data_IF_202614794509
#
_entry.id   IF_202614794509
#
_cell.length_a   1.000
_cell.length_b   1.000
_cell.length_c   1.000
_cell.angle_alpha   90.00
_cell.angle_beta   90.00
_cell.angle_gamma   90.00
#
_symmetry.space_group_name_H-M   'P 1'
#
loop_
_entity.id
_entity.type
_entity.pdbx_description
1 polymer ?
#
# COMPACT_ATOMS: atom_id res chain seq x y z
N UNK A 1 -35.43 -16.60 2.78
CA UNK A 1 -36.09 -16.72 4.30
C UNK A 1 -34.76 -16.52 5.19
N UNK A 2 -34.90 -14.84 5.54
CA UNK A 2 -33.85 -14.43 6.65
C UNK A 2 -33.26 -15.44 7.57
N UNK A 3 -34.45 -15.34 8.32
CA UNK A 3 -34.08 -16.72 9.49
C UNK A 3 -33.38 -18.11 9.09
N UNK A 4 -33.40 -18.92 7.82
CA UNK A 4 -32.93 -19.60 7.14
C UNK A 4 -31.38 -19.34 7.03
N UNK A 5 -31.63 -18.42 6.80
CA UNK A 5 -29.31 -17.44 6.45
C UNK A 5 -28.90 -17.69 7.94
N UNK A 6 -29.34 -16.46 8.35
CA UNK A 6 -29.09 -16.85 10.51
C UNK A 6 -29.04 -18.10 10.89
N UNK A 7 -29.36 -19.18 10.41
CA UNK A 7 -29.40 -20.31 11.55
C UNK A 7 -28.58 -21.37 10.90
N UNK A 8 -28.66 -21.38 9.56
CA UNK A 8 -28.40 -22.72 8.92
C UNK A 8 -27.14 -22.55 7.97
N UNK A 9 -26.78 -20.65 7.78
CA UNK A 9 -25.63 -20.65 6.55
C UNK A 9 -24.84 -19.89 7.62
N UNK A 10 -23.29 -20.64 7.88
CA UNK A 10 -21.90 -20.28 8.83
C UNK A 10 -20.87 -20.53 7.96
N UNK A 11 -20.61 -18.54 8.19
CA UNK A 11 -19.48 -18.07 7.30
C UNK A 11 -18.22 -17.79 8.52
N UNK A 12 -17.93 -18.55 9.06
CA UNK A 12 -16.83 -18.12 10.28
C UNK A 12 -15.31 -17.56 9.35
N UNK A 13 -14.76 -16.42 9.78
CA UNK A 13 -13.92 -16.11 9.42
C UNK A 13 -12.54 -15.56 10.51
N UNK A 14 -11.89 -16.64 10.72
CA UNK A 14 -10.29 -16.18 11.86
C UNK A 14 -9.57 -15.25 10.64
N UNK A 15 -9.24 -13.67 11.04
CA UNK A 15 -7.92 -13.27 10.60
C UNK A 15 -6.84 -12.92 11.79
N UNK A 16 -5.75 -13.47 11.53
CA UNK A 16 -4.36 -13.25 12.41
C UNK A 16 -3.75 -12.08 11.56
N UNK A 17 -3.19 -11.51 12.00
CA UNK A 17 -2.52 -10.13 11.61
C UNK A 17 -1.21 -9.61 12.55
N UNK A 18 0.10 -10.09 12.00
CA UNK A 18 1.31 -9.91 12.74
C UNK A 18 1.74 -8.66 12.16
N UNK A 19 1.89 -7.31 12.59
CA UNK A 19 2.85 -5.64 12.47
C UNK A 19 3.82 -5.72 12.86
N UNK A 20 5.00 -5.24 12.12
CA UNK A 20 6.20 -5.27 13.01
C UNK A 20 6.82 -3.92 12.35
N UNK A 21 7.64 -2.73 12.69
CA UNK A 21 7.74 -1.45 12.39
C UNK A 21 9.39 -1.05 13.22
N UNK A 22 10.29 -1.44 12.60
CA UNK A 22 11.82 -1.39 13.10
C UNK A 22 11.90 0.70 12.68
N UNK A 23 12.34 1.14 13.03
CA UNK A 23 13.30 2.60 13.01
C UNK A 23 14.70 3.10 13.29
N UNK A 24 15.42 3.24 12.70
CA UNK A 24 16.78 4.09 13.45
C UNK A 24 17.11 4.99 12.78
N UNK A 25 17.70 6.50 13.15
CA UNK A 25 18.06 7.81 12.81
C UNK A 25 19.25 7.35 13.42
N UNK A 26 20.28 8.37 12.70
CA UNK A 26 21.69 8.52 13.16
C UNK A 26 22.03 9.70 12.37
N UNK A 27 22.44 10.72 13.37
CA UNK A 27 22.77 12.29 13.16
C UNK A 27 24.67 12.52 13.13
N UNK A 28 24.96 12.47 11.73
CA UNK A 28 26.29 13.07 11.58
C UNK A 28 26.60 14.68 12.05
N UNK A 29 25.41 15.23 11.57
CA UNK A 29 25.95 16.44 11.80
C UNK A 29 24.08 17.11 12.36
N UNK A 30 24.17 18.11 12.92
CA UNK A 30 23.03 19.17 12.90
C UNK A 30 21.95 19.64 12.07
N UNK A 31 22.74 19.39 10.75
CA UNK A 31 22.00 19.66 9.50
C UNK A 31 22.23 18.76 8.67
N UNK A 32 22.82 17.09 8.94
CA UNK A 32 22.58 15.81 7.76
C UNK A 32 22.61 14.55 8.82
N UNK A 33 21.30 13.77 8.37
CA UNK A 33 21.04 12.38 9.23
C UNK A 33 19.92 11.57 8.57
N UNK A 34 20.36 10.17 8.73
CA UNK A 34 20.04 9.37 7.56
C UNK A 34 18.95 8.25 8.68
N UNK A 35 17.91 8.05 8.12
CA UNK A 35 16.78 7.16 8.86
C UNK A 35 16.71 5.76 7.98
N UNK A 36 16.63 5.07 8.72
CA UNK A 36 16.39 3.38 7.98
C UNK A 36 14.83 3.06 8.50
N UNK A 37 13.96 2.69 8.00
CA UNK A 37 12.92 1.64 8.63
C UNK A 37 12.74 0.30 7.51
N UNK A 38 12.03 -0.46 8.23
CA UNK A 38 11.64 -1.76 8.16
C UNK A 38 10.12 -2.28 8.37
N UNK A 39 9.49 -2.63 7.61
CA UNK A 39 8.13 -2.84 8.03
C UNK A 39 7.78 -4.56 7.74
N UNK A 40 7.21 -4.94 8.79
CA UNK A 40 6.59 -6.33 8.18
C UNK A 40 5.35 -6.40 8.18
N UNK A 41 4.06 -6.95 7.41
CA UNK A 41 2.78 -7.17 7.99
C UNK A 41 2.54 -8.24 7.27
N UNK A 42 2.00 -9.15 8.14
CA UNK A 42 1.38 -10.39 7.27
C UNK A 42 0.35 -10.45 8.45
N UNK A 43 -0.67 -11.41 7.02
CA UNK A 43 -2.14 -11.37 7.49
C UNK A 43 -2.48 -12.84 6.97
N UNK A 44 -2.91 -13.83 8.02
CA UNK A 44 -3.55 -14.50 7.18
C UNK A 44 -4.72 -15.06 7.91
N UNK A 45 -5.73 -15.25 6.95
CA UNK A 45 -7.20 -15.45 6.85
C UNK A 45 -7.76 -16.40 6.46
N UNK A 46 -8.32 -17.39 7.50
CA UNK A 46 -9.03 -18.67 7.38
C UNK A 46 -10.60 -18.32 7.42
N UNK A 47 -10.91 -18.87 6.12
CA UNK A 47 -12.46 -18.59 5.77
C UNK A 47 -13.02 -20.13 5.66
N UNK A 48 -14.15 -20.25 6.26
CA UNK A 48 -14.88 -21.62 5.72
C UNK A 48 -16.35 -20.60 5.49
N UNK A 49 -17.11 -21.91 4.78
CA UNK A 49 -18.67 -21.55 4.35
C UNK A 49 -19.19 -23.01 4.42
N UNK A 50 -19.95 -22.70 5.30
CA UNK A 50 -21.36 -24.16 5.90
C UNK A 50 -22.34 -23.70 6.02
N UNK A 51 -23.12 -24.45 5.02
CA UNK A 51 -24.32 -24.28 4.64
C UNK A 51 -25.05 -25.79 4.51
N UNK A 52 -26.18 -25.85 5.83
CA UNK A 52 -26.92 -26.81 6.14
C UNK A 52 -27.51 -27.72 4.85
N UNK A 53 -27.60 -28.54 5.04
CA UNK A 53 -28.63 -29.45 4.72
C UNK A 53 -30.49 -28.70 4.51
N UNK A 54 -30.96 -29.16 3.04
CA UNK A 54 -32.59 -28.19 3.40
C UNK A 54 -32.28 -26.30 2.45
N UNK A 55 -30.74 -25.70 2.57
CA UNK A 55 -30.08 -25.30 1.87
C UNK A 55 -31.05 -25.33 0.46
N UNK A 56 -30.79 -24.12 -0.77
CA UNK A 56 -31.83 -23.86 -1.79
C UNK A 56 -30.73 -24.93 -2.24
N UNK A 57 -31.06 -25.55 -3.66
CA UNK A 57 -30.17 -26.41 -4.21
C UNK A 57 -29.21 -25.66 -5.45
N UNK A 58 -29.44 -24.33 -5.68
CA UNK A 58 -28.72 -23.74 -6.35
C UNK A 58 -26.90 -23.79 -5.90
N UNK A 59 -27.88 -23.65 -4.34
CA UNK A 59 -26.07 -23.04 -3.30
C UNK A 59 -25.70 -24.52 -2.71
N UNK A 60 -26.56 -25.72 -2.19
CA UNK A 60 -26.23 -26.66 -1.45
C UNK A 60 -26.88 -28.19 -2.21
N UNK A 61 -26.32 -28.84 -1.74
CA UNK A 61 -26.89 -30.83 -2.18
C UNK A 61 -27.72 -31.05 -0.86
N UNK A 62 -28.64 -31.72 -0.82
CA UNK A 62 -29.32 -32.23 -0.04
C UNK A 62 -28.77 -32.40 0.99
N UNK A 63 -27.27 -32.77 1.14
CA UNK A 63 -26.55 -32.73 2.37
C UNK A 63 -26.18 -31.60 2.95
N UNK A 64 -25.96 -30.06 2.04
CA UNK A 64 -25.28 -29.79 2.09
C UNK A 64 -24.04 -29.16 1.33
N UNK A 65 -23.34 -28.22 1.98
CA UNK A 65 -22.41 -27.58 1.32
C UNK A 65 -20.89 -27.40 2.34
N UNK A 66 -20.01 -27.10 1.72
CA UNK A 66 -18.67 -27.05 2.94
C UNK A 66 -17.46 -26.45 1.75
N UNK A 67 -16.89 -25.21 2.38
CA UNK A 67 -15.76 -24.71 1.24
C UNK A 67 -14.84 -24.10 2.71
N UNK A 68 -13.73 -23.86 2.49
CA UNK A 68 -12.54 -23.75 3.08
C UNK A 68 -11.69 -22.43 2.27
N UNK A 69 -11.16 -21.88 2.49
CA UNK A 69 -10.01 -20.36 2.06
C UNK A 69 -9.47 -20.25 2.78
N UNK A 70 -8.06 -20.26 2.23
CA UNK A 70 -6.64 -20.17 3.06
C UNK A 70 -6.47 -19.10 2.34
N UNK A 71 -6.07 -17.27 3.22
CA UNK A 71 -5.26 -16.44 2.32
C UNK A 71 -4.30 -16.27 3.28
N UNK A 72 -3.01 -16.26 2.35
CA UNK A 72 -1.69 -15.33 3.28
C UNK A 72 -1.56 -14.35 2.32
N UNK A 73 -1.37 -12.90 3.03
CA UNK A 73 -0.86 -11.81 2.57
C UNK A 73 0.54 -11.79 3.43
N UNK A 74 1.53 -10.90 2.68
CA UNK A 74 2.67 -10.26 3.35
C UNK A 74 3.26 -9.46 2.57
N UNK A 75 3.50 -8.82 3.40
CA UNK A 75 4.32 -7.20 2.89
C UNK A 75 5.51 -7.00 3.47
N UNK A 76 6.51 -6.83 2.89
CA UNK A 76 7.65 -6.36 3.08
C UNK A 76 8.47 -5.25 2.39
N UNK A 77 8.55 -4.05 3.70
CA UNK A 77 8.94 -2.86 3.25
C UNK A 77 10.23 -2.35 3.56
N UNK A 78 11.02 -1.79 2.94
CA UNK A 78 12.24 -0.98 3.67
C UNK A 78 12.53 0.19 2.86
N UNK A 79 13.02 1.26 3.70
CA UNK A 79 13.31 2.63 3.39
C UNK A 79 15.00 3.16 3.67
N UNK A 80 15.64 3.62 3.33
CA UNK A 80 16.64 4.79 3.48
C UNK A 80 16.37 5.77 3.21
N UNK A 81 16.58 6.66 3.76
CA UNK A 81 16.33 8.39 3.46
C UNK A 81 17.54 9.01 4.18
N UNK A 82 18.30 10.03 3.56
CA UNK A 82 19.26 11.02 3.66
C UNK A 82 18.46 12.18 3.82
N UNK A 83 18.41 13.00 5.10
CA UNK A 83 18.40 14.21 5.42
C UNK A 83 18.85 15.27 5.59
N UNK A 84 18.85 16.46 4.67
CA UNK A 84 19.82 17.30 5.22
C UNK A 84 18.81 18.89 5.18
N UNK A 85 19.36 19.85 6.50
CA UNK A 85 18.27 21.17 6.30
C UNK A 85 19.47 22.05 6.92
N UNK A 86 20.15 22.87 6.11
CA UNK A 86 21.22 23.64 6.01
C UNK A 86 20.89 25.07 5.90
N UNK A 87 21.36 26.24 6.73
CA UNK A 87 21.54 27.58 6.61
C UNK A 87 22.95 27.94 5.85
N UNK A 88 22.73 28.90 5.13
CA UNK A 88 23.73 29.57 4.54
C UNK A 88 23.49 30.79 4.39
N UNK A 89 25.26 31.47 4.25
CA UNK A 89 24.83 32.92 3.86
C UNK A 89 23.96 33.78 4.90
N UNK A 90 24.80 33.89 6.32
CA UNK A 90 23.98 34.16 7.49
C UNK A 90 22.43 33.90 7.47
N UNK A 91 22.07 32.85 7.24
CA UNK A 91 20.46 32.21 7.23
C UNK A 91 19.68 32.90 5.94
N UNK A 92 20.61 33.62 4.94
CA UNK A 92 19.46 33.93 4.04
C UNK A 92 19.26 33.16 3.14
N UNK A 93 19.95 32.23 3.02
CA UNK A 93 19.43 30.75 2.06
C UNK A 93 19.51 29.47 3.51
N UNK A 94 18.65 29.06 2.96
CA UNK A 94 18.01 27.67 3.49
C UNK A 94 17.86 26.84 2.42
N UNK A 95 18.49 25.61 2.99
CA UNK A 95 18.07 24.26 1.63
C UNK A 95 17.82 23.47 2.21
N UNK A 96 16.91 22.72 1.93
CA UNK A 96 16.16 21.17 3.03
C UNK A 96 16.00 20.40 1.89
N UNK A 97 16.85 19.22 1.92
CA UNK A 97 16.83 18.05 0.73
C UNK A 97 16.66 16.96 1.26
N UNK A 98 16.28 15.75 0.64
CA UNK A 98 15.89 14.79 0.82
C UNK A 98 15.95 13.74 -0.39
N UNK A 99 17.12 12.69 -0.14
CA UNK A 99 17.32 11.68 -1.29
C UNK A 99 17.18 10.26 -0.56
N UNK A 100 16.50 9.25 -1.02
CA UNK A 100 16.38 7.95 -0.28
C UNK A 100 15.75 7.36 -1.20
N UNK A 101 15.60 5.50 -1.03
CA UNK A 101 15.07 4.27 -1.80
C UNK A 101 14.23 4.13 -0.86
N UNK A 102 13.46 3.47 -1.59
CA UNK A 102 12.46 2.12 -0.46
C UNK A 102 12.45 0.98 -2.02
N UNK A 103 12.25 -0.10 -1.26
CA UNK A 103 11.64 -1.55 -1.56
C UNK A 103 10.59 -2.17 -0.70
N UNK A 104 9.60 -2.64 -1.76
CA UNK A 104 8.44 -2.88 -1.06
C UNK A 104 8.24 -4.64 -1.67
N UNK A 105 7.99 -5.45 -1.18
CA UNK A 105 7.65 -7.17 -1.60
C UNK A 105 6.27 -7.12 -1.32
N UNK A 106 5.32 -7.80 -1.88
CA UNK A 106 3.77 -7.91 -1.32
C UNK A 106 3.90 -9.44 -2.28
N UNK A 107 3.72 -10.46 -1.02
CA UNK A 107 3.39 -12.00 -1.23
C UNK A 107 1.62 -11.91 -1.36
N UNK A 108 1.18 -12.60 -1.92
CA UNK A 108 -0.32 -12.77 -1.83
C UNK A 108 -0.72 -14.58 -2.35
N UNK A 109 -0.97 -15.37 -1.45
CA UNK A 109 -1.45 -16.30 -2.17
C UNK A 109 -3.18 -16.47 -1.01
N UNK A 110 -3.85 -17.25 -1.87
CA UNK A 110 -4.99 -18.04 -1.93
C UNK A 110 -5.61 -19.25 -2.24
N UNK A 111 -5.74 -20.05 -1.31
CA UNK A 111 -6.26 -21.57 -1.49
C UNK A 111 -7.39 -21.50 -1.28
N UNK A 112 -8.15 -22.49 -2.15
CA UNK A 112 -9.79 -22.90 -2.47
C UNK A 112 -9.75 -23.76 -2.73
N UNK A 113 -10.77 -24.74 -1.65
CA UNK A 113 -11.24 -26.02 -1.60
C UNK A 113 -13.06 -26.24 -1.25
N UNK A 114 -13.54 -26.78 -1.80
CA UNK A 114 -15.16 -26.72 -1.68
C UNK A 114 -16.13 -26.84 -2.42
N UNK A 115 -17.11 -27.63 -2.05
CA UNK A 115 -18.22 -27.81 -2.93
C UNK A 115 -19.47 -28.45 -2.13
N UNK A 116 -20.46 -28.89 -3.28
CA UNK A 116 -21.43 -29.71 -2.25
C UNK A 116 -21.52 -30.86 -1.58
N UNK A 117 -21.96 -31.27 -0.81
CA UNK A 117 -21.67 -32.91 0.49
C UNK A 117 -22.22 -34.11 -0.82
N UNK A 118 -21.43 -34.57 -0.62
CA UNK A 118 -21.88 -35.98 -1.08
C UNK A 118 -22.88 -37.18 -0.27
N UNK A 119 -22.52 -37.29 1.20
CA UNK A 119 -23.18 -38.50 1.60
C UNK A 119 -23.50 -37.96 2.97
N UNK A 120 -22.79 -37.49 3.49
CA UNK A 120 -23.89 -37.34 5.00
C UNK A 120 -24.25 -35.97 5.42
N UNK A 121 -25.38 -35.65 5.29
CA UNK A 121 -25.90 -34.44 5.92
C UNK A 121 -25.09 -33.63 7.15
N UNK A 122 -24.57 -32.65 6.94
CA UNK A 122 -24.14 -31.36 7.49
C UNK A 122 -22.68 -32.06 8.42
N UNK A 123 -21.76 -32.94 7.77
CA UNK A 123 -21.02 -33.08 7.85
C UNK A 123 -20.13 -32.45 7.33
N UNK A 124 -19.52 -31.49 7.77
CA UNK A 124 -18.53 -30.32 7.34
C UNK A 124 -16.81 -30.48 6.94
N UNK A 125 -16.68 -31.56 5.82
CA UNK A 125 -15.46 -32.25 5.74
C UNK A 125 -15.24 -32.23 4.54
N UNK A 126 -13.51 -31.95 4.34
CA UNK A 126 -13.78 -32.41 3.10
C UNK A 126 -13.41 -33.89 2.10
N UNK A 127 -13.33 -34.80 3.11
CA UNK A 127 -13.81 -36.02 2.78
C UNK A 127 -15.05 -36.90 1.98
N UNK A 128 -16.21 -35.62 2.90
CA UNK A 128 -17.97 -35.70 2.09
C UNK A 128 -18.10 -34.37 1.47
N UNK A 129 -16.73 -34.16 0.73
CA UNK A 129 -17.12 -32.92 -0.91
C UNK A 129 -17.23 -33.62 -1.79
N UNK A 130 -18.38 -33.53 -2.41
CA UNK A 130 -18.79 -34.43 -3.68
C UNK A 130 -17.30 -34.36 -4.94
N UNK A 131 -16.39 -34.88 -5.20
CA UNK A 131 -15.66 -34.55 -6.12
C UNK A 131 -15.86 -34.78 -7.55
N UNK A 132 -17.05 -35.34 -7.69
CA UNK A 132 -17.49 -35.63 -9.49
C UNK A 132 -17.85 -33.76 -9.88
N UNK A 133 -17.95 -32.81 -9.27
CA UNK A 133 -18.03 -31.19 -9.02
C UNK A 133 -16.59 -30.96 -9.99
N UNK A 134 -17.03 -30.03 -11.17
CA UNK A 134 -15.70 -28.78 -11.42
C UNK A 134 -15.99 -28.03 -10.42
N UNK A 135 -14.70 -27.33 -10.37
CA UNK A 135 -13.72 -26.43 -9.88
C UNK A 135 -13.69 -26.58 -8.16
N UNK A 136 -13.77 -27.72 -7.91
CA UNK A 136 -13.49 -27.80 -6.37
C UNK A 136 -12.50 -27.23 -5.88
N UNK A 137 -11.27 -26.60 -6.41
CA UNK A 137 -9.95 -26.65 -5.88
C UNK A 137 -9.77 -24.86 -6.64
N UNK A 138 -9.11 -24.29 -6.05
CA UNK A 138 -8.70 -23.37 -6.88
C UNK A 138 -7.75 -22.80 -6.02
N UNK A 139 -6.66 -22.46 -6.59
CA UNK A 139 -4.83 -21.67 -6.24
C UNK A 139 -4.62 -20.47 -6.97
N UNK A 140 -4.47 -19.38 -6.40
CA UNK A 140 -4.08 -18.01 -7.08
C UNK A 140 -3.48 -17.26 -5.96
N UNK A 141 -2.42 -16.85 -6.69
CA UNK A 141 -1.03 -15.73 -6.15
C UNK A 141 -0.26 -15.00 -6.75
N UNK A 142 0.65 -13.99 -6.57
CA UNK A 142 1.59 -13.33 -6.91
C UNK A 142 2.29 -12.81 -6.28
N UNK A 143 3.25 -12.18 -6.51
CA UNK A 143 4.58 -12.02 -6.12
C UNK A 143 4.62 -10.41 -6.93
N UNK A 144 4.18 -9.45 -6.30
CA UNK A 144 4.45 -8.04 -6.41
C UNK A 144 6.51 -7.68 -6.01
N UNK A 145 6.41 -7.10 -6.29
CA UNK A 145 8.03 -6.04 -6.26
C UNK A 145 8.27 -4.57 -6.59
N UNK A 146 8.17 -4.21 -5.68
CA UNK A 146 8.17 -2.28 -6.24
C UNK A 146 9.82 -1.96 -5.45
N UNK A 147 10.18 -1.21 -6.50
CA UNK A 147 11.13 -0.18 -5.81
C UNK A 147 11.40 1.30 -6.67
N UNK A 148 12.02 2.29 -5.19
CA UNK A 148 11.83 3.23 -5.87
C UNK A 148 13.35 4.09 -5.63
N UNK A 149 13.57 4.73 -6.64
CA UNK A 149 14.69 5.94 -5.61
C UNK A 149 13.91 7.39 -5.79
N UNK A 150 14.22 8.47 -5.01
CA UNK A 150 13.27 9.71 -4.61
C UNK A 150 14.30 10.48 -3.92
N UNK A 151 14.11 11.77 -4.50
CA UNK A 151 14.38 13.16 -4.08
C UNK A 151 13.83 14.08 -3.80
N UNK A 152 13.84 15.41 -3.38
CA UNK A 152 13.53 16.62 -2.90
C UNK A 152 14.28 17.24 -2.55
N UNK A 153 14.20 18.27 -2.58
CA UNK A 153 14.74 19.58 -2.49
C UNK A 153 13.96 21.34 -2.49
N UNK A 154 14.11 21.70 -1.76
CA UNK A 154 13.43 23.21 -1.30
C UNK A 154 14.78 24.04 -0.84
N UNK A 155 14.60 24.77 -1.52
CA UNK A 155 15.78 26.29 -1.64
C UNK A 155 14.70 27.66 -0.92
N UNK A 156 15.10 27.99 0.17
CA UNK A 156 14.40 28.93 0.76
C UNK A 156 15.01 30.38 0.43
N UNK A 157 15.18 31.65 0.06
CA UNK A 157 15.78 32.52 -0.10
C UNK A 157 14.88 33.71 1.00
N UNK A 158 15.53 34.19 1.84
CA UNK A 158 15.02 35.24 3.14
C UNK A 158 13.69 35.11 3.37
N UNK A 159 13.28 33.60 3.48
CA UNK A 159 11.95 33.23 3.99
C UNK A 159 11.01 33.87 2.95
N UNK A 160 11.44 34.62 2.23
CA UNK A 160 10.33 35.17 1.38
C UNK A 160 10.08 34.45 -0.35
N UNK A 161 11.00 33.65 -0.56
CA UNK A 161 11.05 32.88 -1.78
C UNK A 161 11.69 31.61 -1.36
N UNK A 162 10.65 30.38 -2.18
CA UNK A 162 10.97 28.90 -2.38
C UNK A 162 10.93 28.44 -3.55
N UNK A 163 12.01 27.88 -3.71
CA UNK A 163 12.18 26.78 -4.64
C UNK A 163 12.13 25.13 -4.56
N UNK A 164 10.75 24.54 -4.78
CA UNK A 164 10.96 23.05 -4.69
C UNK A 164 10.64 22.37 -5.93
N UNK A 165 11.66 21.27 -5.84
CA UNK A 165 11.69 20.34 -6.75
C UNK A 165 11.84 19.09 -5.84
N UNK A 166 11.44 17.96 -6.63
CA UNK A 166 11.20 16.73 -6.45
C UNK A 166 11.07 16.05 -7.76
N UNK A 167 11.90 14.85 -7.65
CA UNK A 167 11.80 13.37 -8.77
C UNK A 167 11.94 12.32 -8.02
N UNK A 168 10.89 11.82 -8.83
CA UNK A 168 10.76 10.08 -8.43
C UNK A 168 11.19 8.80 -9.46
N UNK A 169 11.81 8.19 -9.59
CA UNK A 169 11.58 7.10 -10.38
C UNK A 169 11.37 5.53 -9.70
N UNK A 170 10.21 5.28 -10.32
CA UNK A 170 9.41 3.74 -9.97
C UNK A 170 10.05 2.52 -10.55
N UNK A 171 10.44 1.57 -10.51
CA UNK A 171 10.21 0.28 -10.60
C UNK A 171 9.73 -1.08 -10.20
N UNK A 172 8.35 -1.40 -11.09
CA UNK A 172 7.44 -2.43 -10.71
C UNK A 172 7.31 -4.10 -11.30
N UNK A 173 7.44 -4.93 -10.61
CA UNK A 173 7.66 -6.31 -11.34
C UNK A 173 6.62 -7.02 -12.40
N UNK A 174 5.57 -5.62 -12.55
CA UNK A 174 4.50 -5.57 -12.90
C UNK A 174 4.70 -5.04 -14.43
N UNK A 175 5.99 -4.46 -15.12
CA UNK A 175 6.29 -3.59 -16.03
C UNK A 175 7.29 -4.83 -16.51
N UNK A 176 7.57 -5.84 -16.15
CA UNK A 176 8.69 -6.77 -16.80
C UNK A 176 7.87 -7.49 -18.23
N UNK A 177 8.23 -7.00 -19.16
CA UNK A 177 7.88 -7.37 -20.62
C UNK A 177 7.26 -6.45 -21.38
N UNK A 178 7.14 -5.52 -20.49
CA UNK A 178 6.73 -3.91 -21.23
C UNK A 178 8.01 -3.53 -22.03
N UNK A 179 7.69 -2.54 -22.93
CA UNK A 179 8.28 -1.46 -23.44
C UNK A 179 9.31 0.05 -22.13
N UNK A 180 8.30 -0.35 -20.93
CA UNK A 180 8.41 0.52 -20.18
C UNK A 180 8.99 0.10 -18.51
N UNK A 181 10.28 0.65 -18.88
CA UNK A 181 11.19 -0.68 -16.93
C UNK A 181 10.50 -0.05 -16.29
N UNK A 182 10.24 1.60 -15.85
CA UNK A 182 10.17 2.44 -14.93
C UNK A 182 9.32 4.18 -14.83
N UNK A 183 9.25 4.02 -14.01
CA UNK A 183 8.34 5.44 -14.67
C UNK A 183 8.81 6.80 -13.64
N UNK A 184 9.46 7.94 -14.23
CA UNK A 184 9.70 8.80 -13.97
C UNK A 184 8.71 9.90 -13.66
N UNK A 185 8.60 10.84 -12.19
CA UNK A 185 7.98 11.43 -12.01
C UNK A 185 8.65 12.35 -11.40
N UNK A 186 8.77 14.12 -12.13
CA UNK A 186 9.23 14.79 -12.09
C UNK A 186 8.62 16.25 -11.06
N UNK A 187 8.91 16.84 -10.42
CA UNK A 187 7.55 18.67 -9.92
C UNK A 187 8.50 19.56 -9.72
N UNK A 188 8.21 20.26 -9.92
CA UNK A 188 8.39 21.88 -9.96
C UNK A 188 8.05 23.08 -9.42
N UNK A 189 8.02 23.41 -8.48
CA UNK A 189 6.99 24.72 -7.47
C UNK A 189 7.99 25.67 -7.45
N UNK A 190 7.37 26.99 -7.46
CA UNK A 190 8.04 28.36 -7.25
C UNK A 190 6.68 29.14 -6.37
N UNK A 191 7.08 29.72 -5.30
CA UNK A 191 6.49 30.29 -4.14
C UNK A 191 6.81 31.72 -3.58
N UNK A 192 6.24 32.54 -3.46
CA UNK A 192 6.84 33.95 -3.03
C UNK A 192 5.85 34.36 -1.98
N UNK A 193 6.07 35.02 -0.95
CA UNK A 193 5.72 35.89 -0.40
C UNK A 193 5.51 37.56 -0.49
N UNK A 194 4.26 37.60 -1.09
CA UNK A 194 4.32 38.58 -1.92
C UNK A 194 4.57 40.21 -1.30
N UNK A 195 3.84 39.97 -0.17
CA UNK A 195 4.10 41.25 0.83
C UNK A 195 5.79 41.20 1.84
N UNK A 196 6.28 40.30 1.75
CA UNK A 196 7.55 40.43 2.17
C UNK A 196 8.10 40.95 1.17
N UNK A 197 8.51 40.18 -0.07
CA UNK A 197 9.01 40.73 -0.95
C UNK A 197 8.94 42.09 -1.80
N UNK A 198 7.93 42.57 -1.60
CA UNK A 198 7.49 43.79 -2.10
C UNK A 198 7.39 44.68 -0.78
N UNK A 199 7.19 44.25 0.15
CA UNK A 199 7.16 45.41 1.29
C UNK A 199 5.72 45.97 1.40
N UNK A 200 4.80 45.22 1.12
CA UNK A 200 3.25 46.37 0.93
C UNK A 200 2.25 45.58 1.84
N UNK A 201 2.79 44.87 2.96
CA UNK A 201 1.81 44.41 4.26
C UNK A 201 0.98 45.94 4.67
N UNK A 202 -0.40 45.62 4.65
CA UNK A 202 -1.13 46.89 5.36
C UNK A 202 -1.75 45.91 6.03
N UNK A 203 -2.64 46.53 6.92
CA UNK A 203 -3.58 45.87 8.49
C UNK A 203 -5.05 45.35 7.16
N UNK A 204 -5.15 45.78 5.97
CA UNK A 204 -6.24 45.16 4.91
C UNK A 204 -5.62 43.45 4.69
N UNK A 205 -4.28 43.67 4.12
CA UNK A 205 -3.58 42.11 3.91
C UNK A 205 -1.95 42.68 4.05
N UNK A 206 -2.25 41.94 5.48
CA UNK A 206 -1.28 41.40 6.69
C UNK A 206 -0.08 40.40 5.68
N UNK A 207 -0.84 39.61 4.95
CA UNK A 207 0.03 38.31 4.42
C UNK A 207 -0.45 38.07 3.19
N UNK A 208 0.34 37.73 1.84
CA UNK A 208 0.07 37.64 0.78
C UNK A 208 1.14 36.22 -0.10
N UNK A 209 0.74 35.07 -0.44
CA UNK A 209 1.58 34.13 -0.77
C UNK A 209 0.99 33.32 -2.20
N UNK A 210 1.87 33.68 -3.47
CA UNK A 210 1.56 33.45 -4.35
C UNK A 210 2.28 32.21 -4.76
N UNK A 211 1.48 30.70 -5.50
CA UNK A 211 2.33 29.35 -5.84
C UNK A 211 2.34 28.95 -7.42
N UNK A 212 3.01 28.40 -8.04
CA UNK A 212 2.67 28.24 -9.25
C UNK A 212 3.59 26.77 -9.03
N UNK A 213 3.00 25.91 -9.51
CA UNK A 213 3.85 24.27 -9.20
C UNK A 213 3.63 23.42 -10.62
N UNK A 214 4.07 22.61 -11.15
CA UNK A 214 4.40 21.75 -12.14
C UNK A 214 4.16 20.43 -11.91
N UNK A 215 3.88 19.12 -12.08
CA UNK A 215 3.70 18.04 -12.13
C UNK A 215 3.52 16.87 -12.57
N UNK A 216 3.96 16.08 -13.40
CA UNK A 216 3.82 14.61 -13.94
C UNK A 216 3.74 13.75 -12.64
N UNK A 217 2.56 12.61 -13.45
CA UNK A 217 2.23 11.72 -12.14
C UNK A 217 2.31 10.26 -13.00
N UNK A 218 2.23 9.54 -13.04
CA UNK A 218 2.07 8.58 -13.72
C UNK A 218 1.79 7.04 -12.38
N UNK A 219 1.37 5.82 -13.00
CA UNK A 219 0.66 4.87 -12.22
C UNK A 219 0.86 3.73 -12.86
N UNK A 220 1.37 2.19 -11.66
CA UNK A 220 1.71 1.22 -12.68
C UNK A 220 -0.07 0.42 -12.50
N UNK A 221 -0.12 -0.67 -13.33
CA UNK A 221 -1.35 -1.52 -13.44
C UNK A 221 -1.64 -2.43 -12.00
N UNK A 222 -2.75 -2.34 -11.33
CA UNK A 222 -2.35 -3.40 -10.26
C UNK A 222 -2.83 -4.88 -10.94
N UNK A 223 -2.21 -5.67 -9.91
CA UNK A 223 -2.34 -6.90 -10.27
C UNK A 223 -3.48 -7.96 -9.56
#
# INVERSE_FOLDING_TARGET
NPYWITEHIKIPNHKNRYMATASAKYEFADWINVTARAKMDRNNERRERMYDAGTNTLFASKYGYYSKSNIENQQIYGELLLNINKYFVDNTLNVTANVGGNFENNDYQSDYFGGKLKSVANLFTFGNVDTSEKNLANQYGYHLKKRAIFGSAQIGYKSMAYLDVTARNDWSSTFKGTNTGSFFYPSIGLSGIITDIFRCSTDIMPYMKVRISYSEVGNSPDV
#
